data_IF_064296718846
#
_entry.id   IF_064296718846
#
_cell.length_a   1.000
_cell.length_b   1.000
_cell.length_c   1.000
_cell.angle_alpha   90.00
_cell.angle_beta   90.00
_cell.angle_gamma   90.00
#
_symmetry.space_group_name_H-M   'P 1'
#
loop_
_entity.id
_entity.type
_entity.pdbx_description
1 polymer ?
#
# COMPACT_ATOMS: atom_id res chain seq x y z
N UNK A 1 50.59 -25.19 -19.47
CA UNK A 1 50.34 -24.14 -19.04
C UNK A 1 49.05 -23.90 -19.75
N UNK A 2 47.56 -23.86 -19.02
CA UNK A 2 46.34 -23.42 -19.70
C UNK A 2 46.18 -21.67 -19.75
N UNK A 3 46.16 -20.94 -20.47
CA UNK A 3 46.37 -19.48 -21.32
C UNK A 3 44.77 -18.91 -19.86
N UNK A 4 44.77 -18.09 -19.24
CA UNK A 4 43.44 -17.39 -18.62
C UNK A 4 42.43 -18.68 -17.47
N UNK A 5 43.00 -19.56 -17.21
CA UNK A 5 42.67 -20.66 -16.45
C UNK A 5 41.44 -21.73 -17.64
N UNK A 6 41.77 -21.14 -19.08
CA UNK A 6 40.67 -21.73 -20.05
C UNK A 6 41.79 -22.64 -20.89
N UNK A 7 41.25 -23.55 -21.40
CA UNK A 7 41.94 -24.48 -22.05
C UNK A 7 42.86 -25.96 -21.42
N UNK A 8 43.49 -26.42 -22.28
CA UNK A 8 44.32 -28.61 -21.67
C UNK A 8 45.19 -27.18 -21.16
N UNK A 9 45.56 -28.70 -19.56
CA UNK A 9 47.12 -28.19 -18.99
C UNK A 9 48.09 -28.27 -19.83
N UNK A 10 47.97 -29.55 -20.68
CA UNK A 10 49.43 -29.49 -21.51
C UNK A 10 48.70 -30.39 -22.87
N UNK A 11 49.26 -30.56 -24.11
CA UNK A 11 48.39 -30.97 -25.58
C UNK A 11 49.08 -32.56 -25.21
N UNK A 12 50.08 -32.87 -24.23
CA UNK A 12 50.30 -34.35 -24.10
C UNK A 12 49.11 -35.09 -23.71
N UNK A 13 48.75 -36.58 -24.40
CA UNK A 13 47.83 -37.13 -23.69
C UNK A 13 46.21 -36.52 -24.41
N UNK A 14 46.09 -35.06 -24.85
CA UNK A 14 45.43 -34.92 -25.60
C UNK A 14 45.14 -35.51 -27.33
N UNK A 15 45.66 -36.17 -27.84
CA UNK A 15 46.17 -36.73 -29.35
C UNK A 15 45.73 -35.32 -30.00
N UNK A 16 45.40 -34.09 -29.73
CA UNK A 16 45.51 -32.55 -30.84
C UNK A 16 46.14 -31.63 -30.10
N UNK A 17 46.31 -30.96 -31.44
CA UNK A 17 47.38 -29.68 -31.47
C UNK A 17 46.79 -29.12 -29.77
N UNK A 18 46.45 -28.79 -29.13
CA UNK A 18 45.86 -27.96 -28.37
C UNK A 18 45.32 -26.50 -28.62
N UNK A 19 45.36 -26.65 -29.80
CA UNK A 19 44.83 -25.10 -29.99
C UNK A 19 43.36 -24.67 -29.56
N UNK A 20 43.32 -23.51 -29.00
CA UNK A 20 41.86 -23.31 -28.52
C UNK A 20 42.09 -21.49 -29.14
N UNK A 21 40.50 -21.22 -29.45
CA UNK A 21 39.59 -20.82 -30.33
C UNK A 21 38.91 -19.82 -29.36
N UNK A 22 38.47 -18.55 -29.12
CA UNK A 22 37.74 -18.30 -28.36
C UNK A 22 36.44 -18.16 -29.43
N UNK A 23 35.33 -18.65 -28.92
CA UNK A 23 33.78 -18.38 -29.65
C UNK A 23 33.66 -17.32 -29.64
N UNK A 24 32.98 -17.05 -30.74
CA UNK A 24 32.16 -15.72 -31.61
C UNK A 24 31.05 -15.43 -31.02
N UNK A 25 30.33 -16.78 -30.61
CA UNK A 25 29.46 -16.31 -29.94
C UNK A 25 29.45 -15.43 -28.66
N UNK A 26 30.32 -15.72 -27.88
CA UNK A 26 30.55 -14.60 -26.56
C UNK A 26 31.11 -13.15 -26.79
N UNK A 27 30.41 -12.30 -27.60
CA UNK A 27 30.63 -10.91 -27.76
C UNK A 27 30.10 -9.99 -26.26
N UNK A 28 30.70 -8.84 -26.27
CA UNK A 28 30.41 -8.32 -25.04
C UNK A 28 29.00 -7.73 -25.43
N UNK A 29 28.39 -7.23 -27.09
CA UNK A 29 27.54 -7.05 -26.83
C UNK A 29 26.02 -7.62 -26.97
N UNK A 30 26.70 -8.86 -27.02
CA UNK A 30 25.35 -10.06 -26.56
C UNK A 30 25.74 -10.37 -25.34
N UNK A 31 26.61 -9.77 -24.33
CA UNK A 31 26.40 -9.83 -23.06
C UNK A 31 25.69 -8.72 -22.44
N UNK A 32 25.96 -7.30 -22.68
CA UNK A 32 25.16 -6.27 -22.15
C UNK A 32 23.73 -6.53 -23.04
N UNK A 33 23.54 -7.04 -23.80
CA UNK A 33 21.73 -7.55 -24.60
C UNK A 33 21.15 -8.29 -23.55
N UNK A 34 21.76 -9.35 -22.94
CA UNK A 34 21.68 -10.46 -21.97
C UNK A 34 21.07 -9.45 -20.21
N UNK A 35 22.10 -8.62 -20.71
CA UNK A 35 22.22 -7.69 -19.16
C UNK A 35 20.70 -6.77 -18.81
N UNK A 36 20.51 -6.31 -19.81
CA UNK A 36 19.41 -5.65 -20.62
C UNK A 36 17.64 -6.55 -19.99
N UNK A 37 17.74 -7.60 -21.34
CA UNK A 37 17.00 -8.59 -21.28
C UNK A 37 16.72 -8.71 -19.64
N UNK A 38 17.56 -9.18 -18.75
CA UNK A 38 17.10 -9.86 -17.41
C UNK A 38 17.19 -8.34 -16.67
N UNK A 39 17.19 -7.53 -16.48
CA UNK A 39 17.21 -6.62 -15.66
C UNK A 39 15.92 -5.46 -16.72
N UNK A 40 14.99 -6.13 -17.42
CA UNK A 40 14.09 -5.21 -18.28
C UNK A 40 12.96 -6.90 -17.40
N UNK A 41 13.09 -7.71 -17.63
CA UNK A 41 12.72 -9.08 -16.93
C UNK A 41 12.51 -9.01 -15.17
N UNK A 42 13.16 -8.79 -14.77
CA UNK A 42 13.11 -8.35 -13.36
C UNK A 42 12.25 -7.13 -13.00
N UNK A 43 12.31 -6.16 -13.66
CA UNK A 43 11.51 -5.14 -13.46
C UNK A 43 10.07 -5.15 -14.33
N UNK A 44 9.62 -5.74 -14.64
CA UNK A 44 8.17 -6.46 -14.86
C UNK A 44 7.90 -7.08 -13.92
N UNK A 45 8.38 -8.19 -13.82
CA UNK A 45 7.98 -8.99 -12.67
C UNK A 45 7.79 -8.42 -11.11
N UNK A 46 8.34 -7.44 -11.42
CA UNK A 46 7.95 -6.13 -9.85
C UNK A 46 6.87 -5.49 -9.67
N UNK A 47 6.92 -5.47 -11.50
CA UNK A 47 5.37 -4.51 -12.01
C UNK A 47 4.24 -4.88 -11.79
N UNK A 48 4.45 -6.85 -11.98
CA UNK A 48 3.11 -7.59 -11.80
C UNK A 48 3.15 -7.95 -10.78
N UNK A 49 3.90 -7.89 -9.64
CA UNK A 49 3.63 -8.25 -8.05
C UNK A 49 2.82 -6.91 -7.57
N UNK A 50 3.20 -5.78 -7.74
CA UNK A 50 3.07 -4.43 -7.51
C UNK A 50 1.25 -4.82 -7.79
N UNK A 51 1.14 -4.73 -9.23
CA UNK A 51 0.13 -4.76 -9.57
C UNK A 51 -1.10 -6.10 -8.90
N UNK A 52 -0.55 -7.19 -8.94
CA UNK A 52 -1.48 -8.16 -8.14
C UNK A 52 -1.54 -7.88 -6.69
N UNK A 53 -0.90 -7.17 -6.04
CA UNK A 53 -1.70 -6.87 -4.79
C UNK A 53 -2.20 -5.98 -4.45
N UNK A 54 -2.30 -4.37 -5.58
CA UNK A 54 -2.91 -3.74 -5.89
C UNK A 54 -4.18 -4.33 -6.33
N UNK A 55 -4.26 -5.33 -7.16
CA UNK A 55 -5.88 -6.00 -7.68
C UNK A 55 -6.70 -6.52 -6.56
N UNK A 56 -5.92 -7.62 -5.76
CA UNK A 56 -5.94 -8.17 -4.62
C UNK A 56 -6.91 -7.16 -3.45
N UNK A 57 -6.66 -5.73 -3.51
CA UNK A 57 -7.50 -4.70 -2.81
C UNK A 57 -8.65 -4.60 -3.60
N UNK A 58 -8.79 -4.67 -5.02
CA UNK A 58 -9.94 -3.51 -5.60
C UNK A 58 -10.82 -5.04 -6.22
N UNK A 59 -10.93 -6.45 -6.09
CA UNK A 59 -11.43 -6.73 -6.34
C UNK A 59 -11.94 -8.23 -5.46
N UNK A 60 -13.15 -8.01 -4.78
CA UNK A 60 -14.16 -8.82 -4.10
C UNK A 60 -15.37 -8.33 -4.82
N UNK A 61 -16.21 -9.96 -5.34
CA UNK A 61 -16.69 -10.43 -6.11
C UNK A 61 -17.95 -9.87 -6.35
N UNK A 62 -18.63 -8.56 -5.44
CA UNK A 62 -20.20 -8.05 -5.36
C UNK A 62 -19.80 -7.02 -5.36
N UNK A 63 -18.64 -6.40 -6.21
CA UNK A 63 -18.47 -4.72 -6.49
C UNK A 63 -18.62 -3.60 -5.66
N UNK A 64 -18.72 -3.56 -4.76
CA UNK A 64 -19.09 -2.24 -3.55
C UNK A 64 -17.82 -2.59 -2.78
N UNK A 65 -16.54 -1.62 -3.60
CA UNK A 65 -15.70 -0.69 -2.92
C UNK A 65 -15.99 0.12 -1.96
N UNK A 66 -16.65 -0.26 -0.77
CA UNK A 66 -17.66 0.86 0.41
C UNK A 66 -17.19 -0.30 1.17
N UNK A 67 -16.15 -0.43 2.06
CA UNK A 67 -16.26 -0.99 3.54
C UNK A 67 -15.53 -0.14 4.48
N UNK A 68 -14.19 0.81 4.34
CA UNK A 68 -13.53 1.59 5.04
C UNK A 68 -14.67 3.12 5.40
N UNK A 69 -15.10 3.53 4.74
CA UNK A 69 -15.88 4.72 5.17
C UNK A 69 -17.40 4.34 5.86
N UNK A 70 -18.33 3.18 5.54
CA UNK A 70 -19.02 2.66 6.17
C UNK A 70 -18.79 2.19 7.59
N UNK A 71 -17.39 1.65 7.33
CA UNK A 71 -17.36 0.58 8.37
C UNK A 71 -16.88 1.67 9.66
N UNK A 72 -16.23 2.90 8.81
CA UNK A 72 -16.00 3.67 10.06
C UNK A 72 -16.87 4.30 10.65
N UNK A 73 -17.86 4.89 9.88
CA UNK A 73 -19.16 5.42 10.31
C UNK A 73 -19.86 4.87 11.74
N UNK A 74 -19.82 3.29 11.31
CA UNK A 74 -20.13 2.07 11.91
C UNK A 74 -19.51 1.74 13.56
N UNK A 75 -18.16 1.99 13.30
CA UNK A 75 -17.35 1.90 14.39
C UNK A 75 -17.57 3.16 15.44
N UNK A 76 -17.26 4.00 14.58
CA UNK A 76 -17.85 5.39 15.56
C UNK A 76 -19.34 5.17 15.92
N UNK A 77 -20.20 4.44 15.50
CA UNK A 77 -21.51 5.12 16.33
C UNK A 77 -21.67 3.51 17.20
N UNK A 78 -21.02 2.56 17.46
CA UNK A 78 -20.92 1.47 18.25
C UNK A 78 -19.79 1.89 19.31
N UNK A 79 -19.10 2.94 19.46
CA UNK A 79 -18.35 3.39 19.81
C UNK A 79 -19.05 4.44 21.08
N UNK A 80 -20.26 5.29 20.76
CA UNK A 80 -21.21 6.34 21.12
C UNK A 80 -21.92 5.02 22.29
N UNK A 81 -22.35 4.02 21.62
CA UNK A 81 -23.69 3.09 21.94
C UNK A 81 -22.66 2.60 23.05
N UNK A 82 -21.12 1.66 23.51
CA UNK A 82 -20.64 1.15 23.98
C UNK A 82 -20.95 2.37 25.40
N UNK A 83 -20.14 3.29 25.02
CA UNK A 83 -20.19 4.42 26.21
C UNK A 83 -21.13 4.65 26.88
N UNK A 84 -22.51 4.45 26.53
CA UNK A 84 -23.63 5.30 26.65
C UNK A 84 -24.30 3.73 27.38
N UNK A 85 -24.28 2.55 26.71
CA UNK A 85 -24.10 0.91 28.05
C UNK A 85 -23.78 0.91 28.96
N UNK A 86 -21.96 1.22 29.07
CA UNK A 86 -21.31 1.25 30.03
C UNK A 86 -22.12 2.06 31.48
N UNK A 87 -22.63 3.57 30.80
CA UNK A 87 -23.25 4.41 31.99
C UNK A 87 -24.47 3.54 32.09
N UNK A 88 -25.12 3.31 31.52
CA UNK A 88 -26.51 2.73 31.93
C UNK A 88 -25.84 1.60 32.92
N UNK A 89 -25.03 0.29 33.11
CA UNK A 89 -24.66 -0.30 33.59
C UNK A 89 -24.35 0.13 34.80
N UNK A 90 -23.44 1.77 35.43
CA UNK A 90 -23.32 1.75 36.35
C UNK A 90 -24.36 2.43 37.30
N UNK A 91 -25.24 3.01 36.16
CA UNK A 91 -26.43 3.95 37.33
C UNK A 91 -27.52 2.74 37.57
N UNK A 92 -27.45 1.47 37.02
CA UNK A 92 -28.32 0.50 37.55
C UNK A 92 -28.01 -0.08 38.78
N UNK A 93 -26.10 -0.46 38.77
CA UNK A 93 -25.53 -0.60 39.91
C UNK A 93 -26.06 0.50 41.15
N UNK A 94 -26.04 1.55 40.69
CA UNK A 94 -26.20 2.25 41.76
C UNK A 94 -27.50 2.98 42.07
N UNK A 95 -28.75 1.91 41.58
CA UNK A 95 -30.00 1.86 42.38
C UNK A 95 -30.93 3.12 41.37
N UNK A 96 -30.39 4.04 40.63
CA UNK A 96 -30.52 5.04 40.16
C UNK A 96 -32.31 4.85 39.56
N UNK A 97 -33.48 5.74 39.51
CA UNK A 97 -34.26 5.70 38.94
C UNK A 97 -34.40 5.51 37.86
N UNK A 98 -34.97 4.62 36.93
CA UNK A 98 -34.75 4.18 35.32
C UNK A 98 -34.96 5.73 34.41
N UNK A 99 -36.21 6.78 34.93
CA UNK A 99 -36.41 7.91 34.32
C UNK A 99 -34.81 9.27 34.04
N UNK A 100 -34.38 8.75 35.21
CA UNK A 100 -32.99 9.78 35.68
C UNK A 100 -31.92 9.19 34.92
N UNK A 101 -31.85 7.54 34.73
CA UNK A 101 -31.01 6.74 34.01
C UNK A 101 -31.21 7.47 32.32
N UNK A 102 -32.50 7.24 31.58
CA UNK A 102 -32.59 7.77 30.43
C UNK A 102 -32.42 8.68 30.18
N UNK A 103 -32.68 10.25 30.87
CA UNK A 103 -32.11 11.17 30.69
C UNK A 103 -30.90 11.18 30.73
N UNK A 104 -29.87 10.69 31.81
CA UNK A 104 -28.91 11.12 31.63
C UNK A 104 -27.70 10.36 30.55
N UNK A 105 -28.81 9.16 29.65
CA UNK A 105 -27.95 8.35 29.04
C UNK A 105 -27.98 9.00 27.50
N UNK A 106 -29.28 9.95 27.43
CA UNK A 106 -29.62 10.47 26.62
C UNK A 106 -28.75 12.09 26.83
N UNK A 107 -28.56 12.90 27.53
CA UNK A 107 -27.62 13.69 27.33
C UNK A 107 -25.87 12.98 26.85
N UNK A 108 -25.57 11.80 27.48
CA UNK A 108 -24.23 11.54 27.23
C UNK A 108 -24.04 11.09 25.73
N UNK A 109 -25.37 10.85 24.80
CA UNK A 109 -25.52 10.64 23.87
C UNK A 109 -25.26 11.89 22.90
N UNK A 110 -25.96 13.04 23.03
CA UNK A 110 -26.04 13.99 22.25
C UNK A 110 -24.42 14.84 22.54
N UNK A 111 -24.01 14.83 23.51
CA UNK A 111 -22.59 15.29 24.16
C UNK A 111 -21.65 14.61 23.20
N UNK A 112 -21.79 13.20 22.87
CA UNK A 112 -20.72 12.71 22.10
C UNK A 112 -20.85 12.73 20.91
N UNK A 113 -21.95 12.76 20.40
CA UNK A 113 -22.22 13.08 19.06
C UNK A 113 -21.82 14.38 18.27
N UNK A 114 -22.08 15.44 19.35
CA UNK A 114 -21.74 16.74 19.30
C UNK A 114 -19.98 16.43 19.43
N UNK A 115 -18.97 16.59 19.81
CA UNK A 115 -17.34 15.96 20.19
C UNK A 115 -17.56 15.65 18.88
N UNK A 116 -17.89 14.34 18.26
CA UNK A 116 -18.27 13.48 17.52
C UNK A 116 -17.69 13.95 15.91
N UNK A 117 -19.14 15.12 15.77
CA UNK A 117 -19.05 16.49 14.83
C UNK A 117 -17.83 17.03 14.79
N UNK A 118 -17.92 17.48 15.77
CA UNK A 118 -16.33 19.00 15.88
C UNK A 118 -15.33 17.94 15.61
N UNK A 119 -14.93 17.08 16.25
CA UNK A 119 -13.21 16.61 15.59
C UNK A 119 -13.62 16.09 14.29
N UNK A 120 -14.74 15.71 13.64
CA UNK A 120 -14.60 15.41 12.45
C UNK A 120 -14.61 16.80 11.49
N UNK A 121 -14.89 18.08 11.67
CA UNK A 121 -14.77 19.28 11.59
C UNK A 121 -13.29 19.55 11.39
N UNK A 122 -12.78 19.45 12.80
CA UNK A 122 -11.26 20.06 12.96
C UNK A 122 -10.29 19.18 11.99
N UNK A 123 -10.09 17.65 11.95
CA UNK A 123 -9.62 16.84 11.28
C UNK A 123 -9.54 17.53 9.38
N UNK A 124 -11.07 17.68 9.12
CA UNK A 124 -10.97 18.05 8.56
C UNK A 124 -10.09 19.47 7.92
N UNK A 125 -10.67 20.24 8.97
CA UNK A 125 -9.60 21.24 8.63
C UNK A 125 -8.06 21.67 8.49
N UNK A 126 -7.55 20.23 8.90
CA UNK A 126 -6.14 20.02 8.71
C UNK A 126 -5.25 19.54 7.58
N UNK A 127 -4.85 19.99 6.54
CA UNK A 127 -4.60 18.88 5.65
C UNK A 127 -3.21 18.79 6.00
N UNK A 128 -2.36 17.89 5.40
CA UNK A 128 -1.07 17.52 6.25
C UNK A 128 -0.31 18.24 4.56
N UNK A 129 1.10 18.29 5.10
CA UNK A 129 2.03 19.21 3.82
C UNK A 129 2.28 18.64 2.73
N UNK A 130 2.15 17.09 2.89
CA UNK A 130 2.58 16.03 1.84
C UNK A 130 1.66 16.61 0.94
N UNK A 131 0.20 16.47 1.65
CA UNK A 131 -1.17 16.13 0.57
C UNK A 131 -0.68 17.86 -0.09
N UNK A 132 -1.21 19.00 0.48
CA UNK A 132 -0.89 19.99 -0.19
C UNK A 132 0.01 20.01 -1.84
N UNK A 133 1.46 19.49 -1.15
CA UNK A 133 2.54 19.39 -1.76
C UNK A 133 2.11 18.55 -3.75
N UNK A 134 1.50 17.32 -2.69
CA UNK A 134 0.61 16.21 -4.29
C UNK A 134 -0.53 17.09 -5.48
N UNK A 135 -1.65 17.84 -4.29
CA UNK A 135 -2.37 18.79 -4.98
C UNK A 135 -1.78 19.77 -6.11
N UNK A 136 -0.53 20.38 -5.23
CA UNK A 136 -0.27 21.07 -5.89
C UNK A 136 0.93 21.05 -7.33
N UNK A 137 0.92 19.75 -7.39
CA UNK A 137 1.73 19.09 -7.89
C UNK A 137 0.80 19.08 -9.39
N UNK A 138 -0.10 17.71 -9.04
CA UNK A 138 -1.30 17.88 -9.84
C UNK A 138 -1.84 18.55 -10.95
N UNK A 139 -2.21 19.83 -9.98
CA UNK A 139 -2.82 20.98 -10.78
C UNK A 139 -2.00 21.79 -11.56
N UNK A 140 -0.64 21.84 -11.24
CA UNK A 140 0.08 22.40 -12.31
C UNK A 140 0.88 21.57 -13.40
N UNK A 141 0.15 19.95 -12.78
CA UNK A 141 0.65 19.10 -14.05
C UNK A 141 -1.01 19.12 -15.87
N UNK A 142 -1.96 20.09 -14.72
CA UNK A 142 -3.51 19.52 -15.20
C UNK A 142 -3.33 21.05 -16.32
N UNK A 143 -2.52 22.44 -15.81
CA UNK A 143 -2.46 23.18 -16.83
C UNK A 143 -1.87 23.48 -18.07
N UNK A 144 -0.64 22.55 -17.83
CA UNK A 144 0.56 22.28 -19.02
C UNK A 144 -0.38 21.44 -20.09
N UNK A 145 -1.76 20.63 -19.72
CA UNK A 145 -1.77 19.71 -21.09
C UNK A 145 -3.08 20.22 -21.40
N UNK A 146 -3.55 21.55 -20.87
CA UNK A 146 -4.41 22.56 -21.34
C UNK A 146 -4.18 23.40 -22.12
N UNK A 147 -3.26 23.77 -22.65
CA UNK A 147 -2.02 24.77 -23.21
C UNK A 147 -1.47 24.18 -24.08
N UNK A 148 -1.59 23.06 -25.07
CA UNK A 148 -1.14 22.37 -25.98
C UNK A 148 -1.61 21.53 -26.97
#
# INVERSE_FOLDING_TARGET
MSYNGIGLKSAKGSSTSGHIQRSLANNDEHSQTRLKNYTARRKEKLKDTRNRLNEGIRKTTDGVIVPQESMIKHLNRRQIEVAVSELRDKLEEDEVEEKIIDSKCDELRTRLLKQFVTEKRVSNAYKTRSERSKENSESSSESEKHTK
#
